data_IF_832356009372
#
_entry.id   IF_832356009372
#
_cell.length_a   1.000
_cell.length_b   1.000
_cell.length_c   1.000
_cell.angle_alpha   90.00
_cell.angle_beta   90.00
_cell.angle_gamma   90.00
#
_symmetry.space_group_name_H-M   'P 1'
#
loop_
_entity.id
_entity.type
_entity.pdbx_description
1 polymer ?
#
# COMPACT_ATOMS: atom_id res chain seq x y z
N UNK A 1 -4.15 -14.06 39.43
CA UNK A 1 -3.81 -12.86 39.61
C UNK A 1 -3.16 -12.60 37.94
N UNK A 2 -4.03 -11.44 36.89
CA UNK A 2 -4.58 -11.18 36.83
C UNK A 2 -4.97 -10.60 35.45
N UNK A 3 -6.60 -10.43 34.98
CA UNK A 3 -6.85 -9.97 34.18
C UNK A 3 -6.27 -9.34 32.78
N UNK A 4 -5.13 -9.73 31.87
CA UNK A 4 -5.08 -9.26 30.38
C UNK A 4 -6.26 -9.81 29.86
N UNK A 5 -7.47 -8.66 29.27
CA UNK A 5 -8.55 -9.66 28.47
C UNK A 5 -8.28 -10.45 27.09
N UNK A 6 -8.66 -11.72 27.09
CA UNK A 6 -8.87 -12.34 25.82
C UNK A 6 -9.59 -10.44 25.19
N UNK A 7 -9.67 -10.08 24.35
CA UNK A 7 -9.45 -9.07 23.55
C UNK A 7 -10.43 -9.96 22.38
N UNK A 8 -11.79 -10.13 22.50
CA UNK A 8 -12.87 -10.62 21.07
C UNK A 8 -11.75 -10.09 19.92
N UNK A 9 -10.81 -10.94 19.36
CA UNK A 9 -10.18 -10.35 17.94
C UNK A 9 -11.67 -10.26 17.33
N UNK A 10 -11.74 -8.27 17.00
CA UNK A 10 -12.73 -8.80 16.02
C UNK A 10 -12.85 -8.67 14.71
N UNK A 11 -13.55 -9.31 13.85
CA UNK A 11 -13.49 -9.35 12.70
C UNK A 11 -14.00 -8.86 11.95
N UNK A 12 -13.13 -7.67 11.49
CA UNK A 12 -12.70 -6.51 10.33
C UNK A 12 -12.88 -7.04 8.84
N UNK A 13 -13.80 -6.63 8.47
CA UNK A 13 -14.00 -6.36 6.95
C UNK A 13 -12.51 -5.83 6.66
N UNK A 14 -11.15 -6.06 5.81
CA UNK A 14 -10.01 -4.83 5.74
C UNK A 14 -10.87 -4.63 3.97
N UNK A 15 -10.13 -3.09 3.53
CA UNK A 15 -9.56 -2.63 2.19
C UNK A 15 -8.05 -2.63 1.97
N UNK A 16 -7.20 -3.89 1.74
CA UNK A 16 -6.02 -3.13 1.45
C UNK A 16 -5.42 -2.77 -0.21
N UNK A 17 -5.21 -1.78 0.17
CA UNK A 17 -4.87 -1.22 -1.30
C UNK A 17 -3.51 -0.45 -1.28
N UNK A 18 -3.20 -1.32 -2.59
CA UNK A 18 -1.64 -1.14 -2.97
C UNK A 18 -1.45 -1.40 -4.27
N UNK A 19 -0.48 -0.87 -5.01
CA UNK A 19 -0.30 -0.98 -6.60
C UNK A 19 0.82 -2.45 -7.20
N UNK A 20 1.12 -2.82 -6.22
CA UNK A 20 1.72 -3.86 -6.82
C UNK A 20 1.63 -5.42 -5.96
N UNK A 21 1.21 -6.07 -6.18
CA UNK A 21 0.66 -7.64 -5.61
C UNK A 21 1.11 -8.50 -6.85
N UNK A 22 1.13 -10.05 -6.15
CA UNK A 22 1.79 -11.04 -6.67
C UNK A 22 0.62 -11.75 -7.68
N UNK A 23 1.22 -12.40 -8.93
CA UNK A 23 2.59 -12.47 -9.42
C UNK A 23 3.30 -11.40 -9.95
N UNK A 24 2.75 -10.48 -9.54
CA UNK A 24 3.97 -9.02 -9.44
C UNK A 24 5.63 -9.78 -8.68
N UNK A 25 6.57 -9.55 -8.66
CA UNK A 25 7.79 -9.92 -8.22
C UNK A 25 8.32 -8.57 -7.51
N UNK A 26 8.59 -8.35 -6.25
CA UNK A 26 9.66 -7.38 -5.78
C UNK A 26 8.97 -7.12 -4.39
N UNK A 27 9.61 -6.85 -3.54
CA UNK A 27 9.32 -6.41 -1.86
C UNK A 27 8.20 -6.43 -1.72
N UNK A 28 7.33 -4.80 -2.32
CA UNK A 28 6.31 -4.63 -2.05
C UNK A 28 5.50 -5.62 -2.20
N UNK A 29 4.81 -6.07 -3.50
CA UNK A 29 4.20 -7.31 -3.64
C UNK A 29 4.05 -8.42 -2.22
N UNK A 30 5.26 -8.72 -2.44
CA UNK A 30 5.60 -10.24 -1.12
C UNK A 30 5.21 -9.47 0.36
N UNK A 31 5.53 -8.33 0.41
CA UNK A 31 5.21 -7.76 1.59
C UNK A 31 3.83 -7.51 2.07
N UNK A 32 3.07 -7.08 0.97
CA UNK A 32 1.35 -6.95 1.00
C UNK A 32 0.62 -7.89 0.81
N UNK A 33 0.97 -8.80 0.17
CA UNK A 33 0.89 -10.71 -0.16
C UNK A 33 1.06 -11.05 1.64
N UNK A 34 1.67 -11.36 1.83
CA UNK A 34 2.48 -11.85 3.44
C UNK A 34 1.35 -11.29 4.75
N UNK A 35 0.96 -10.06 4.43
CA UNK A 35 0.22 -9.05 5.32
C UNK A 35 -1.29 -9.35 5.12
N UNK A 36 -2.03 -9.43 3.92
CA UNK A 36 -3.05 -9.60 3.57
C UNK A 36 -3.44 -11.22 4.31
N UNK A 37 -2.47 -12.31 3.87
CA UNK A 37 -2.56 -13.66 4.45
C UNK A 37 -2.15 -13.51 5.55
N UNK A 38 -1.40 -13.02 6.63
CA UNK A 38 -1.81 -13.14 8.03
C UNK A 38 -2.83 -12.57 9.16
N UNK A 39 -3.64 -11.72 8.01
CA UNK A 39 -5.07 -10.65 8.40
C UNK A 39 -5.82 -11.91 8.12
N UNK A 40 -5.85 -12.54 6.90
CA UNK A 40 -6.64 -13.67 7.03
C UNK A 40 -6.95 -14.78 7.88
N UNK A 41 -5.31 -15.15 8.76
CA UNK A 41 -5.31 -16.28 9.21
C UNK A 41 -5.73 -15.98 10.98
N UNK A 42 -5.18 -14.51 10.73
CA UNK A 42 -6.03 -13.70 12.38
C UNK A 42 -8.14 -14.08 12.07
N UNK A 43 -8.57 -14.43 11.15
CA UNK A 43 -9.80 -14.10 10.92
C UNK A 43 -10.84 -13.17 10.23
N UNK A 44 -9.51 -12.14 10.11
CA UNK A 44 -10.44 -10.62 9.06
C UNK A 44 -10.49 -11.11 8.03
N UNK A 45 -11.84 -10.51 7.29
CA UNK A 45 -11.87 -10.30 5.85
C UNK A 45 -10.79 -9.24 4.97
N UNK A 46 -10.40 -10.14 4.34
CA UNK A 46 -9.32 -9.03 3.53
C UNK A 46 -9.62 -8.63 2.16
N UNK A 47 -9.98 -7.77 1.58
CA UNK A 47 -10.02 -7.49 -0.19
C UNK A 47 -8.77 -6.98 -0.59
N UNK A 48 -7.48 -6.94 -1.50
CA UNK A 48 -7.08 -6.43 -1.88
C UNK A 48 -7.42 -5.98 -3.15
N UNK A 49 -6.97 -4.57 -3.62
CA UNK A 49 -7.13 -4.21 -4.72
C UNK A 49 -5.87 -3.82 -5.03
N UNK A 50 -5.30 -3.66 -6.34
CA UNK A 50 -4.36 -3.77 -6.76
C UNK A 50 -4.11 -3.32 -8.60
N UNK A 51 -3.50 -2.88 -9.15
CA UNK A 51 -3.14 -2.64 -10.53
C UNK A 51 -3.22 -4.57 -11.25
N UNK A 52 -3.10 -4.07 -12.57
CA UNK A 52 -2.97 -5.35 -13.09
C UNK A 52 -1.36 -5.53 -13.32
N UNK A 53 -0.76 -6.98 -13.02
CA UNK A 53 0.47 -6.94 -13.49
C UNK A 53 1.50 -6.46 -14.34
N UNK A 54 2.30 -5.56 -14.05
CA UNK A 54 3.06 -5.03 -15.30
C UNK A 54 4.47 -5.01 -15.02
N UNK A 55 4.73 -5.26 -13.71
CA UNK A 55 6.31 -4.62 -13.24
C UNK A 55 7.29 -5.91 -13.50
N UNK A 56 8.46 -5.89 -13.79
CA UNK A 56 9.24 -4.79 -14.18
C UNK A 56 9.24 -4.36 -15.74
N UNK A 57 8.66 -5.59 -16.50
CA UNK A 57 8.68 -5.52 -17.82
C UNK A 57 7.84 -4.74 -18.68
N UNK A 58 6.45 -3.70 -17.71
CA UNK A 58 5.47 -2.95 -18.71
C UNK A 58 4.83 -4.28 -19.26
N UNK A 59 4.76 -5.46 -19.33
CA UNK A 59 3.88 -6.35 -19.93
C UNK A 59 2.53 -6.61 -19.26
N UNK A 60 1.57 -6.20 -19.73
CA UNK A 60 0.22 -7.35 -19.30
C UNK A 60 0.22 -8.70 -19.58
N UNK A 61 0.37 -9.34 -18.21
CA UNK A 61 -0.14 -11.09 -18.47
C UNK A 61 -1.41 -10.94 -19.44
N UNK A 62 -1.05 -12.80 -20.36
CA UNK A 62 -2.44 -12.49 -21.19
C UNK A 62 -3.81 -12.76 -20.66
N UNK A 63 -3.70 -13.48 -19.24
CA UNK A 63 -5.47 -13.48 -18.95
C UNK A 63 -5.68 -11.90 -18.35
N UNK A 64 -4.96 -10.71 -18.01
CA UNK A 64 -5.46 -9.84 -17.91
C UNK A 64 -5.93 -8.72 -18.81
N UNK A 65 -5.66 -8.81 -20.46
CA UNK A 65 -5.63 -7.91 -21.18
C UNK A 65 -6.81 -8.22 -21.61
N UNK A 66 -7.28 -6.88 -22.15
CA UNK A 66 -8.44 -6.49 -22.70
C UNK A 66 -9.70 -6.54 -21.61
N UNK A 67 -8.95 -6.31 -20.31
CA UNK A 67 -9.92 -6.21 -18.95
C UNK A 67 -9.94 -5.19 -18.37
N UNK A 68 -11.08 -4.27 -17.99
CA UNK A 68 -11.01 -3.29 -16.91
C UNK A 68 -10.68 -3.78 -15.17
N UNK A 69 -10.97 -4.83 -15.14
CA UNK A 69 -11.15 -5.47 -13.72
C UNK A 69 -10.97 -7.05 -13.99
N UNK A 70 -10.36 -7.44 -12.82
CA UNK A 70 -10.34 -9.11 -12.60
C UNK A 70 -10.81 -9.16 -11.26
N UNK A 71 -11.29 -10.14 -10.61
CA UNK A 71 -11.34 -10.79 -9.36
C UNK A 71 -10.69 -12.19 -9.03
N UNK A 72 -9.62 -12.48 -7.96
CA UNK A 72 -9.39 -13.91 -8.23
C UNK A 72 -9.01 -14.03 -6.18
N UNK A 73 -8.92 -15.30 -6.30
CA UNK A 73 -8.22 -15.84 -4.50
C UNK A 73 -7.04 -16.27 -4.84
N UNK A 74 -6.56 -15.57 -3.91
CA UNK A 74 -4.94 -16.00 -4.08
C UNK A 74 -4.60 -15.94 -2.33
N UNK A 75 -4.42 -17.37 -1.85
CA UNK A 75 -4.17 -17.80 -0.74
C UNK A 75 -5.53 -17.53 0.39
N UNK A 76 -6.72 -17.66 0.08
CA UNK A 76 -7.64 -16.95 1.01
C UNK A 76 -7.78 -15.52 1.11
N UNK A 77 -7.11 -14.82 0.26
CA UNK A 77 -7.12 -12.99 -0.37
C UNK A 77 -8.27 -12.88 -0.95
N UNK A 78 -9.60 -12.56 -0.61
CA UNK A 78 -9.86 -11.58 -2.41
C UNK A 78 -9.40 -10.98 -3.19
N UNK A 79 -8.58 -10.58 -3.76
CA UNK A 79 -7.84 -9.82 -4.60
C UNK A 79 -8.35 -9.65 -6.14
N UNK A 80 -8.92 -7.93 -5.70
CA UNK A 80 -9.50 -7.22 -6.98
C UNK A 80 -8.11 -6.73 -7.96
N UNK A 81 -8.41 -6.45 -9.02
CA UNK A 81 -7.19 -6.17 -10.02
C UNK A 81 -7.57 -5.01 -10.72
N UNK A 82 -7.53 -4.11 -11.43
CA UNK A 82 -7.97 -2.70 -12.61
C UNK A 82 -6.80 -2.64 -13.16
N UNK A 83 -7.73 -2.07 -13.80
CA UNK A 83 -6.71 -1.92 -15.08
C UNK A 83 -5.70 -0.39 -14.76
N UNK A 84 -4.27 -0.65 -15.38
CA UNK A 84 -3.56 0.33 -15.52
C UNK A 84 -2.66 0.53 -16.70
N UNK A 85 -2.01 1.43 -17.23
CA UNK A 85 -1.51 2.17 -18.35
C UNK A 85 -0.09 1.74 -17.89
N UNK A 86 -0.01 0.34 -18.68
CA UNK A 86 1.34 -0.55 -18.20
C UNK A 86 2.13 0.12 -19.21
N UNK A 87 2.88 0.49 -18.81
CA UNK A 87 4.72 1.14 -19.60
C UNK A 87 6.13 0.36 -19.19
N UNK A 88 6.64 0.60 -19.91
CA UNK A 88 7.97 -0.17 -19.81
C UNK A 88 8.62 1.56 -18.77
N UNK A 89 9.18 0.56 -17.41
CA UNK A 89 9.30 2.00 -16.34
C UNK A 89 10.49 2.63 -16.40
N UNK A 90 11.45 2.67 -17.69
CA UNK A 90 12.27 3.35 -18.33
C UNK A 90 12.02 5.05 -18.11
N UNK A 91 11.05 5.54 -18.54
CA UNK A 91 10.72 6.98 -18.47
C UNK A 91 9.99 7.32 -17.20
N UNK A 92 10.61 8.38 -16.44
CA UNK A 92 9.58 8.80 -15.43
C UNK A 92 8.00 9.63 -15.93
N UNK A 93 8.04 9.84 -17.12
CA UNK A 93 6.54 10.13 -17.38
C UNK A 93 5.53 8.93 -17.44
N UNK A 94 6.65 7.69 -17.98
CA UNK A 94 6.11 6.62 -18.34
C UNK A 94 5.00 6.11 -16.60
N UNK A 95 6.17 6.11 -15.83
CA UNK A 95 5.97 5.60 -14.66
C UNK A 95 4.78 6.80 -13.59
N UNK A 96 4.77 7.88 -14.26
CA UNK A 96 3.86 8.53 -13.76
C UNK A 96 2.52 8.43 -14.35
N UNK A 97 2.33 8.27 -14.79
CA UNK A 97 0.91 7.94 -16.10
C UNK A 97 0.65 6.42 -15.80
N UNK A 98 1.54 5.69 -15.39
CA UNK A 98 1.05 4.22 -14.74
C UNK A 98 0.62 4.81 -13.41
N UNK A 99 1.07 5.54 -12.20
CA UNK A 99 0.43 5.79 -11.15
C UNK A 99 -0.62 6.61 -11.47
N UNK A 100 -0.75 7.49 -12.39
CA UNK A 100 -2.28 8.24 -12.32
C UNK A 100 -3.63 7.27 -12.78
N UNK A 101 -2.97 6.73 -13.84
CA UNK A 101 -4.03 5.33 -14.37
C UNK A 101 -4.66 4.51 -13.10
N UNK A 102 -3.55 3.78 -12.24
CA UNK A 102 -3.91 3.12 -11.09
C UNK A 102 -4.99 4.00 -10.30
N UNK A 103 -4.59 5.61 -10.36
CA UNK A 103 -5.33 6.15 -9.05
C UNK A 103 -6.28 6.14 -9.32
N UNK A 104 -7.05 6.73 -10.73
CA UNK A 104 -8.20 6.91 -11.33
C UNK A 104 -8.90 5.41 -11.16
N UNK A 105 -8.66 4.26 -11.72
CA UNK A 105 -9.39 2.99 -12.11
C UNK A 105 -9.26 2.38 -10.48
N UNK A 106 -8.63 2.82 -9.61
CA UNK A 106 -8.79 1.72 -7.88
C UNK A 106 -9.57 2.81 -7.31
N UNK A 107 -9.88 4.16 -7.45
CA UNK A 107 -10.94 4.93 -7.22
C UNK A 107 -12.40 3.94 -7.82
N UNK A 108 -12.22 4.22 -8.98
CA UNK A 108 -13.52 3.39 -9.98
C UNK A 108 -14.16 2.22 -9.32
N UNK A 109 -12.83 1.49 -9.07
CA UNK A 109 -13.25 0.17 -9.34
C UNK A 109 -13.55 -0.41 -7.53
N UNK A 110 -12.73 0.46 -7.12
CA UNK A 110 -13.06 0.63 -4.88
C UNK A 110 -14.53 0.48 -4.81
N UNK A 111 -15.11 2.39 -5.79
CA UNK A 111 -16.59 2.33 -5.14
C UNK A 111 -17.34 1.24 -5.90
N UNK A 112 -17.05 0.72 -7.18
CA UNK A 112 -17.64 -0.25 -7.60
C UNK A 112 -17.52 -1.72 -6.82
N UNK A 113 -16.60 -2.01 -5.88
CA UNK A 113 -17.01 -3.04 -4.94
C UNK A 113 -18.49 -3.10 -4.11
N UNK A 114 -19.07 -2.24 -4.17
CA UNK A 114 -20.45 -2.44 -2.96
C UNK A 114 -20.35 -3.29 -1.83
N UNK A 115 -18.87 -3.32 -1.43
CA UNK A 115 -18.61 -4.06 -0.20
C UNK A 115 -18.90 -3.40 0.92
N UNK A 116 -19.23 -3.39 2.40
CA UNK A 116 -18.90 -2.79 3.69
C UNK A 116 -17.70 -3.12 4.00
N UNK A 117 -16.69 -2.21 4.55
CA UNK A 117 -15.47 -2.25 4.95
C UNK A 117 -15.63 -1.23 6.16
N UNK A 118 -14.90 -1.77 7.18
CA UNK A 118 -13.93 -1.17 8.51
C UNK A 118 -13.05 0.09 8.59
N UNK A 119 -12.33 -0.66 7.66
CA UNK A 119 -10.71 0.32 7.59
C UNK A 119 -10.33 -0.23 6.33
N UNK A 120 -10.09 0.93 5.73
CA UNK A 120 -8.57 0.95 4.66
C UNK A 120 -7.13 1.12 4.97
N UNK A 121 -6.15 -0.04 4.36
CA UNK A 121 -5.43 -0.21 4.74
C UNK A 121 -4.57 0.24 3.24
N UNK A 122 -3.43 1.39 3.36
CA UNK A 122 -2.87 1.65 2.28
C UNK A 122 -1.69 1.35 1.97
N UNK A 123 -0.46 0.56 1.60
CA UNK A 123 0.76 0.43 1.24
C UNK A 123 1.07 0.79 0.37
N UNK A 124 2.29 2.09 0.77
CA UNK A 124 2.68 3.48 -0.39
C UNK A 124 4.47 2.85 -0.05
N UNK A 125 5.12 2.91 -1.00
CA UNK A 125 4.91 3.85 -2.34
C UNK A 125 3.71 2.77 -3.31
N UNK A 126 2.96 4.08 -4.39
CA UNK A 126 3.45 5.57 -5.04
C UNK A 126 2.69 6.25 -3.80
N UNK A 127 2.96 7.44 -4.05
CA UNK A 127 2.38 8.36 -3.53
C UNK A 127 0.66 8.85 -3.50
N UNK A 128 0.29 8.31 -4.87
CA UNK A 128 -0.89 8.45 -5.33
C UNK A 128 -1.66 7.46 -5.02
N UNK A 129 -1.23 6.50 -4.61
CA UNK A 129 -2.24 5.56 -3.74
C UNK A 129 -3.20 5.47 -2.52
N UNK A 130 -1.84 6.89 -1.58
CA UNK A 130 -2.31 7.41 -0.40
C UNK A 130 -3.93 8.39 -0.68
N UNK A 131 -4.14 9.09 -1.85
CA UNK A 131 -5.03 9.42 -2.88
C UNK A 131 -6.22 8.73 -2.83
N UNK A 132 -5.96 7.61 -3.41
CA UNK A 132 -7.38 6.79 -3.53
C UNK A 132 -7.83 6.18 -2.47
N UNK A 133 -6.36 6.09 -1.75
CA UNK A 133 -7.11 5.43 -0.24
C UNK A 133 -8.56 6.64 0.65
N UNK A 134 -7.77 7.64 0.51
CA UNK A 134 -8.40 9.14 1.44
C UNK A 134 -9.42 9.06 0.49
N UNK A 135 -9.69 9.01 -0.90
CA UNK A 135 -11.41 8.78 -1.57
C UNK A 135 -11.88 8.47 -0.85
N UNK A 136 -11.58 6.74 -1.00
CA UNK A 136 -11.95 5.89 -0.73
C UNK A 136 -12.71 5.75 0.80
N UNK A 137 -11.88 5.93 1.70
CA UNK A 137 -12.27 6.20 3.17
C UNK A 137 -13.20 6.78 3.56
N UNK A 138 -13.33 8.23 2.18
CA UNK A 138 -14.35 9.23 2.57
C UNK A 138 -15.64 8.16 1.79
N UNK A 139 -15.97 7.46 0.96
CA UNK A 139 -16.59 7.32 0.09
C UNK A 139 -17.32 6.26 1.20
N UNK A 140 -16.81 5.21 1.75
CA UNK A 140 -16.84 4.25 2.61
C UNK A 140 -17.33 4.93 4.26
N UNK A 141 -16.89 6.06 4.52
CA UNK A 141 -17.09 6.50 5.85
C UNK A 141 -16.06 5.89 6.82
N UNK A 142 -14.93 5.08 6.92
CA UNK A 142 -14.24 4.17 7.21
C UNK A 142 -13.07 4.82 7.88
N UNK A 143 -12.21 4.52 8.68
CA UNK A 143 -10.64 5.29 9.01
C UNK A 143 -9.35 4.90 7.91
N UNK A 144 -8.91 5.80 7.53
CA UNK A 144 -7.41 5.00 6.51
C UNK A 144 -6.57 5.18 7.50
N UNK A 145 -5.65 3.90 7.37
CA UNK A 145 -4.54 3.47 7.58
C UNK A 145 -3.17 3.50 7.00
N UNK A 146 -2.17 4.42 6.88
CA UNK A 146 -1.08 4.74 5.89
C UNK A 146 0.04 3.72 6.24
N UNK A 147 0.17 2.47 5.69
CA UNK A 147 1.89 2.08 5.75
C UNK A 147 2.98 2.32 4.55
N UNK A 148 3.66 2.84 5.48
CA UNK A 148 4.91 4.24 5.11
C UNK A 148 6.16 3.43 5.09
N UNK A 149 6.17 2.94 4.23
CA UNK A 149 8.05 2.40 3.42
C UNK A 149 8.80 3.27 3.38
N UNK A 150 8.24 4.00 2.75
CA UNK A 150 9.27 5.28 1.97
C UNK A 150 8.71 6.75 2.35
N UNK A 151 9.18 7.63 2.98
CA UNK A 151 8.88 9.04 3.02
C UNK A 151 9.21 9.72 2.00
N UNK A 152 8.10 10.06 1.11
CA UNK A 152 8.17 11.29 0.03
C UNK A 152 7.92 11.94 0.24
N UNK A 153 8.22 13.04 -0.55
CA UNK A 153 9.64 13.36 -1.47
C UNK A 153 10.97 12.98 -0.91
N UNK A 154 11.11 12.67 0.37
CA UNK A 154 12.63 13.11 0.80
C UNK A 154 13.49 11.52 0.44
N UNK A 155 12.85 10.31 0.08
CA UNK A 155 13.72 9.85 -0.47
C UNK A 155 14.68 10.18 -1.86
N UNK A 156 13.71 10.90 -2.39
CA UNK A 156 14.00 11.43 -3.90
C UNK A 156 15.54 12.55 -3.62
N UNK A 157 14.91 12.97 -2.85
CA UNK A 157 15.97 14.56 -1.96
C UNK A 157 17.74 13.41 -2.18
N UNK A 158 17.08 12.37 -0.84
CA UNK A 158 18.68 11.00 -0.58
C UNK A 158 19.40 11.00 -1.56
N UNK A 159 18.54 10.27 -2.11
CA UNK A 159 19.18 9.81 -3.67
C UNK A 159 19.58 10.65 -4.26
N UNK A 160 19.82 12.16 -4.24
CA UNK A 160 20.30 13.10 -5.36
C UNK A 160 19.82 13.41 -6.46
N UNK A 161 18.34 12.69 -6.82
CA UNK A 161 16.92 13.09 -7.46
C UNK A 161 16.62 14.33 -7.61
N UNK A 162 16.65 14.92 -6.98
CA UNK A 162 15.71 15.99 -6.32
C UNK A 162 16.40 17.47 -5.89
N UNK A 163 16.55 18.60 -5.41
CA UNK A 163 16.45 19.68 -4.36
C UNK A 163 15.50 19.57 -3.67
N UNK A 164 15.97 20.16 -2.08
CA UNK A 164 14.67 20.85 -1.68
C UNK A 164 13.71 21.88 -2.50
N UNK A 165 14.24 22.99 -3.13
CA UNK A 165 13.96 23.79 -4.19
C UNK A 165 13.18 23.59 -4.82
N UNK A 166 13.32 21.75 -5.81
CA UNK A 166 12.58 21.77 -6.84
C UNK A 166 11.24 21.17 -6.83
N UNK A 167 10.74 22.07 -8.16
CA UNK A 167 8.88 21.72 -8.31
C UNK A 167 8.19 20.63 -7.71
N UNK A 168 9.09 19.54 -8.33
CA UNK A 168 8.24 18.02 -8.08
C UNK A 168 8.14 17.44 -6.41
N UNK A 169 9.31 18.35 -6.09
CA UNK A 169 9.20 17.54 -4.78
C UNK A 169 8.60 18.70 -3.62
N UNK A 170 8.27 20.26 -3.52
CA UNK A 170 7.39 20.75 -3.38
C UNK A 170 6.04 20.39 -3.48
N UNK A 171 5.83 20.26 -4.78
CA UNK A 171 4.13 19.12 -5.07
C UNK A 171 4.17 17.55 -3.80
N UNK A 172 5.44 17.15 -4.26
CA UNK A 172 4.86 16.15 -3.57
C UNK A 172 4.91 15.98 -2.12
N UNK A 173 5.76 16.76 -1.24
CA UNK A 173 5.42 17.29 0.02
C UNK A 173 4.36 18.12 0.35
N UNK A 174 3.79 18.54 -0.11
CA UNK A 174 1.83 19.47 -0.23
C UNK A 174 1.15 18.11 -0.17
N UNK A 175 1.17 17.07 -1.25
CA UNK A 175 0.68 15.76 -1.73
C UNK A 175 0.38 14.93 -0.18
N UNK A 176 2.00 14.86 -0.01
CA UNK A 176 2.04 13.61 1.37
C UNK A 176 1.55 14.50 2.49
N UNK A 177 1.83 15.72 2.82
CA UNK A 177 1.37 16.49 3.53
C UNK A 177 -0.08 16.24 3.92
N UNK A 178 -1.12 16.46 2.66
CA UNK A 178 -2.64 16.31 2.30
C UNK A 178 -2.98 14.97 2.62
N UNK A 179 -2.29 13.79 2.59
CA UNK A 179 -2.76 12.00 2.49
C UNK A 179 -2.46 12.10 4.56
N UNK A 180 -1.29 12.25 4.72
CA UNK A 180 -0.66 12.07 6.10
C UNK A 180 -2.07 13.18 7.07
N UNK A 181 -2.67 14.24 6.64
CA UNK A 181 -3.91 14.61 7.42
C UNK A 181 -4.75 13.75 7.32
N UNK A 182 -5.11 13.48 6.29
CA UNK A 182 -6.46 12.22 5.82
C UNK A 182 -6.18 11.13 6.79
N UNK A 183 -5.11 10.23 6.81
CA UNK A 183 -5.18 9.39 7.77
C UNK A 183 -5.57 9.22 9.26
N UNK A 184 -5.94 8.31 9.34
CA UNK A 184 -6.40 8.23 10.92
C UNK A 184 -5.38 7.34 12.20
N UNK A 185 -4.58 7.01 10.98
CA UNK A 185 -3.66 6.25 11.65
C UNK A 185 -1.91 6.24 10.96
N UNK A 186 -0.44 6.19 11.00
CA UNK A 186 0.05 6.40 9.99
C UNK A 186 0.95 4.98 10.72
N UNK A 187 1.60 3.75 10.08
CA UNK A 187 2.64 3.07 10.20
C UNK A 187 3.46 3.34 9.66
N UNK A 188 5.03 3.82 10.33
CA UNK A 188 6.13 4.22 9.71
C UNK A 188 6.99 2.83 10.04
N UNK A 189 7.56 2.49 8.66
CA UNK A 189 8.38 1.08 9.14
C UNK A 189 10.00 1.30 10.26
N UNK A 190 10.42 2.65 10.31
CA UNK A 190 11.10 2.22 11.74
C UNK A 190 11.09 3.90 12.24
N UNK A 191 11.48 4.05 13.78
CA UNK A 191 11.79 5.05 14.48
C UNK A 191 12.05 6.29 14.11
N UNK A 192 13.14 6.19 12.83
CA UNK A 192 13.78 7.13 12.79
C UNK A 192 12.90 7.73 11.42
N UNK A 193 11.64 7.18 10.65
CA UNK A 193 10.70 7.87 10.02
C UNK A 193 9.40 8.32 10.80
N UNK A 194 9.19 7.85 11.94
CA UNK A 194 8.55 8.34 12.56
C UNK A 194 9.35 9.78 13.19
N UNK A 195 10.16 9.76 13.93
CA UNK A 195 10.92 10.72 14.04
C UNK A 195 10.85 12.54 12.98
N UNK A 196 11.36 11.72 11.36
CA UNK A 196 11.41 12.51 10.80
C UNK A 196 9.56 12.82 10.20
N UNK A 197 8.57 12.32 10.24
CA UNK A 197 7.18 12.75 10.30
C UNK A 197 6.81 13.53 11.66
N UNK A 198 7.37 13.31 13.05
CA UNK A 198 7.12 14.16 13.63
C UNK A 198 7.49 15.63 13.54
N UNK A 199 8.73 15.64 12.76
CA UNK A 199 9.77 16.96 12.34
C UNK A 199 9.00 17.68 11.28
N UNK A 200 8.40 16.84 10.78
CA UNK A 200 6.78 17.28 9.76
C UNK A 200 5.49 17.77 9.94
N UNK A 201 5.54 17.59 11.84
CA UNK A 201 4.18 18.20 12.53
C UNK A 201 2.91 16.87 12.37
N UNK A 202 3.68 15.50 12.10
CA UNK A 202 2.35 14.62 12.69
C UNK A 202 2.61 14.51 14.04
N UNK A 203 1.30 13.99 14.71
CA UNK A 203 1.66 13.55 16.18
C UNK A 203 1.62 12.25 16.24
N UNK A 204 2.69 11.84 17.16
CA UNK A 204 3.54 10.56 17.94
C UNK A 204 2.36 9.71 18.30
N UNK A 205 0.87 10.01 18.34
CA UNK A 205 -0.24 9.24 19.08
C UNK A 205 -1.10 8.86 18.08
N UNK A 206 -0.85 9.62 16.70
CA UNK A 206 -1.03 9.28 15.04
C UNK A 206 -0.28 7.73 14.54
N UNK A 207 0.71 7.84 15.32
CA UNK A 207 1.74 6.81 14.58
C UNK A 207 1.94 5.62 15.09
N UNK A 208 2.59 4.48 14.67
CA UNK A 208 3.11 3.31 15.22
C UNK A 208 3.61 2.37 14.63
N UNK A 209 5.22 2.60 15.07
CA UNK A 209 6.07 1.67 14.20
C UNK A 209 5.95 0.36 13.85
N UNK A 210 5.89 0.19 12.62
CA UNK A 210 5.34 -1.54 12.39
C UNK A 210 6.33 -2.04 11.70
N UNK A 211 7.27 -2.60 11.71
CA UNK A 211 8.79 -2.87 10.96
C UNK A 211 8.27 -4.10 9.75
N UNK A 212 9.29 -4.11 9.39
CA UNK A 212 9.68 -5.35 8.32
C UNK A 212 8.81 -7.16 9.25
N UNK A 213 8.13 -7.64 8.55
CA UNK A 213 8.22 -8.95 9.06
C UNK A 213 9.02 -9.92 7.73
N UNK A 214 9.19 -11.33 8.42
CA UNK A 214 10.14 -12.23 7.21
C UNK A 214 9.21 -13.40 7.67
N UNK A 215 9.19 -14.31 6.53
CA UNK A 215 8.26 -15.66 6.06
C UNK A 215 8.90 -16.25 6.74
N UNK A 216 9.31 -16.98 7.51
CA UNK A 216 10.04 -18.00 8.36
C UNK A 216 9.80 -19.35 7.59
N UNK A 217 8.98 -19.22 6.93
CA UNK A 217 8.71 -20.52 6.00
C UNK A 217 9.36 -20.52 4.79
N UNK A 218 9.38 -19.11 4.31
CA UNK A 218 10.23 -19.29 2.76
C UNK A 218 11.97 -18.98 3.03
N UNK A 219 12.29 -18.82 4.75
CA UNK A 219 13.24 -18.54 5.17
C UNK A 219 13.88 -20.44 5.26
N UNK A 220 14.76 -20.88 3.99
CA UNK A 220 15.59 -22.25 4.70
C UNK A 220 16.75 -21.59 4.88
N UNK A 221 16.44 -21.91 6.52
CA UNK A 221 17.87 -21.53 7.10
C UNK A 221 18.98 -22.60 7.80
N UNK A 222 18.50 -23.55 6.68
CA UNK A 222 19.27 -25.02 6.60
C UNK A 222 20.08 -25.11 5.06
N UNK A 223 21.93 -24.80 6.21
CA UNK A 223 23.06 -24.79 5.27
C UNK A 223 23.47 -23.76 5.09
N UNK A 224 24.61 -23.50 5.22
CA UNK A 224 26.07 -23.01 4.96
C UNK A 224 26.06 -21.39 6.20
N UNK A 225 26.05 -21.78 7.60
CA UNK A 225 27.27 -21.23 8.91
C UNK A 225 27.81 -21.89 9.92
N UNK A 226 28.73 -23.00 9.50
CA UNK A 226 29.94 -23.69 10.10
C UNK A 226 30.92 -22.96 9.84
#
# INVERSE_FOLDING_TARGET
MDRSAEEKQQNLSILLLTHFYPPEMGAAAARCHGLARWLVRLGHQVTTLTGFPNYPSGNIPSEYRRKFRVSENRDGVKVVRTWVFATSHRSSIRRLLNYLSFLVSAIITGISLRSSFDVILVSSPPLFIGVAGSVLASAFRVPLVLDLRDLWPDVAIEAGAFTEKSFPVKWSRFLADFIYRRAAHLTPVTESKLERLKANGVEKERMTVVTNSVDFDKLNLSKEFE
#
